data_IF_570798357100
#
_entry.id   IF_570798357100
#
_cell.length_a   1.000
_cell.length_b   1.000
_cell.length_c   1.000
_cell.angle_alpha   90.00
_cell.angle_beta   90.00
_cell.angle_gamma   90.00
#
_symmetry.space_group_name_H-M   'P 1'
#
loop_
_entity.id
_entity.type
_entity.pdbx_description
1 polymer ?
#
# COMPACT_ATOMS: atom_id res chain seq x y z
N UNK A 1 2.97 25.28 5.82
CA UNK A 1 2.62 24.20 6.59
C UNK A 1 1.77 23.15 6.41
N UNK A 2 2.67 21.31 6.28
CA UNK A 2 1.47 20.59 5.55
C UNK A 2 0.21 21.11 6.93
N UNK A 3 -0.88 20.99 6.95
CA UNK A 3 -1.91 20.63 7.33
C UNK A 3 -1.89 18.69 8.13
N UNK A 4 -1.57 19.06 9.48
CA UNK A 4 -1.87 17.68 10.17
C UNK A 4 -2.91 16.89 9.92
N UNK A 5 -3.12 16.21 10.50
CA UNK A 5 -4.65 15.08 10.03
C UNK A 5 -5.15 14.90 11.90
N UNK A 6 -6.29 14.96 11.82
CA UNK A 6 -6.53 15.02 13.57
C UNK A 6 -6.90 13.54 13.75
N UNK A 7 -6.73 13.18 15.26
CA UNK A 7 -7.02 11.75 15.55
C UNK A 7 -8.26 11.24 15.21
N UNK A 8 -9.29 12.24 15.51
CA UNK A 8 -10.80 11.91 15.10
C UNK A 8 -10.63 10.95 13.62
N UNK A 9 -10.56 12.61 12.52
CA UNK A 9 -10.34 12.21 11.02
C UNK A 9 -9.39 10.70 11.34
N UNK A 10 -8.73 10.73 11.33
CA UNK A 10 -7.63 8.95 11.64
C UNK A 10 -8.51 8.13 11.70
N UNK A 11 -9.16 8.37 12.74
CA UNK A 11 -10.54 6.97 13.33
C UNK A 11 -10.79 6.51 12.30
N UNK A 12 -11.49 7.71 11.73
CA UNK A 12 -12.53 7.13 10.87
C UNK A 12 -11.70 7.00 9.54
N UNK A 13 -10.83 7.15 9.01
CA UNK A 13 -10.15 6.60 7.83
C UNK A 13 -9.80 4.88 8.41
N UNK A 14 -9.07 4.65 9.37
CA UNK A 14 -8.78 3.54 10.20
C UNK A 14 -9.75 2.59 10.21
N UNK A 15 -11.10 2.76 10.46
CA UNK A 15 -12.70 2.15 10.61
C UNK A 15 -13.10 1.90 9.04
N UNK A 16 -12.92 2.84 8.28
CA UNK A 16 -13.16 2.68 6.47
C UNK A 16 -12.35 1.79 6.15
N UNK A 17 -11.14 1.62 6.48
CA UNK A 17 -10.04 0.68 5.87
C UNK A 17 -10.46 -0.91 6.78
N UNK A 18 -10.94 -0.71 7.53
CA UNK A 18 -11.27 -2.14 8.27
C UNK A 18 -10.81 -2.78 9.28
N UNK A 19 -9.79 -1.82 10.05
CA UNK A 19 -9.17 -2.20 11.69
C UNK A 19 -10.15 -2.21 12.23
N UNK A 20 -9.72 -3.47 13.19
CA UNK A 20 -10.94 -3.52 14.60
C UNK A 20 -10.63 -2.24 15.45
N UNK A 21 -12.05 -2.58 15.61
CA UNK A 21 -12.24 -1.06 17.01
C UNK A 21 -11.43 -1.35 17.92
N UNK A 22 -10.68 -2.67 18.48
CA UNK A 22 -10.38 -2.21 19.67
C UNK A 22 -8.66 -2.12 19.30
N UNK A 23 -8.06 -1.48 17.56
CA UNK A 23 -6.67 -1.49 17.47
C UNK A 23 -6.35 -0.19 16.98
N UNK A 24 -7.54 0.48 16.84
CA UNK A 24 -7.81 1.78 16.34
C UNK A 24 -6.99 2.76 17.25
N UNK A 25 -7.27 2.73 18.47
CA UNK A 25 -6.22 3.36 19.56
C UNK A 25 -4.56 3.42 19.46
N UNK A 26 -4.30 2.17 18.97
CA UNK A 26 -2.77 1.69 19.14
C UNK A 26 -2.39 2.37 17.45
N UNK A 27 -3.36 2.04 16.65
CA UNK A 27 -2.91 2.78 15.19
C UNK A 27 -2.78 3.91 15.23
N UNK A 28 -3.50 4.75 15.74
CA UNK A 28 -3.38 6.36 16.09
C UNK A 28 -2.12 6.83 16.49
N UNK A 29 -2.24 6.20 17.87
CA UNK A 29 -0.61 6.37 18.63
C UNK A 29 0.78 6.11 17.58
N UNK A 30 0.41 5.09 16.89
CA UNK A 30 1.60 4.49 16.08
C UNK A 30 1.72 5.96 14.58
N UNK A 31 0.66 6.61 14.45
CA UNK A 31 1.22 7.42 13.53
C UNK A 31 1.14 8.77 14.32
N UNK A 32 0.92 8.85 15.26
CA UNK A 32 1.35 10.09 16.03
C UNK A 32 3.00 9.46 16.28
N UNK A 33 3.42 8.32 16.83
CA UNK A 33 5.23 8.17 16.55
C UNK A 33 5.97 8.32 15.84
N UNK A 34 5.00 7.86 14.02
CA UNK A 34 5.77 7.86 12.77
C UNK A 34 6.10 9.17 12.54
N UNK A 35 5.19 9.78 12.48
CA UNK A 35 5.00 11.02 11.91
C UNK A 35 4.25 12.23 12.18
N UNK A 36 4.37 12.57 13.57
CA UNK A 36 3.85 13.27 14.33
C UNK A 36 1.92 13.86 13.40
N UNK A 37 1.44 12.44 12.91
CA UNK A 37 0.20 12.73 12.23
C UNK A 37 0.23 14.01 11.07
N UNK A 38 1.50 14.19 10.15
CA UNK A 38 1.68 14.75 9.32
C UNK A 38 1.70 13.96 7.84
N UNK A 39 0.99 14.21 6.97
CA UNK A 39 0.55 13.06 6.13
C UNK A 39 1.56 13.46 5.40
N UNK A 40 2.36 14.16 4.83
CA UNK A 40 3.45 14.62 4.04
C UNK A 40 4.88 14.27 4.56
N UNK A 41 5.26 13.18 5.47
CA UNK A 41 6.25 13.01 6.25
C UNK A 41 6.95 11.77 5.49
N UNK A 42 8.13 12.42 5.31
CA UNK A 42 9.23 11.70 4.32
C UNK A 42 10.34 11.42 5.13
N UNK A 43 10.94 9.98 4.92
CA UNK A 43 12.17 9.71 5.59
C UNK A 43 12.73 9.15 4.47
N UNK A 44 14.21 10.33 4.10
CA UNK A 44 14.84 9.50 2.94
C UNK A 44 16.26 8.55 3.17
N UNK A 45 16.48 8.67 4.42
CA UNK A 45 17.81 7.87 4.89
C UNK A 45 17.90 6.45 4.70
N UNK A 46 18.20 6.31 3.49
CA UNK A 46 18.62 4.81 3.16
C UNK A 46 19.59 4.00 3.86
N UNK A 47 20.39 4.63 4.31
CA UNK A 47 21.52 4.60 5.28
C UNK A 47 21.17 3.73 6.27
N UNK A 48 19.72 4.43 7.15
CA UNK A 48 18.96 3.37 8.12
C UNK A 48 17.84 2.08 7.63
N UNK A 49 18.29 2.35 6.24
CA UNK A 49 17.17 1.20 5.42
C UNK A 49 15.60 2.02 5.40
N UNK A 50 15.96 3.37 5.82
CA UNK A 50 14.36 3.85 5.18
C UNK A 50 14.40 4.67 3.74
N UNK A 51 13.16 4.43 3.00
CA UNK A 51 12.49 5.17 2.18
C UNK A 51 11.10 5.70 2.44
N UNK A 52 10.94 6.20 3.69
CA UNK A 52 9.39 5.96 4.34
C UNK A 52 8.41 7.39 3.80
N UNK A 53 7.65 6.78 3.76
CA UNK A 53 6.30 8.16 3.28
C UNK A 53 4.93 7.84 4.00
N UNK A 54 4.61 9.11 4.38
CA UNK A 54 3.13 9.25 5.10
C UNK A 54 3.08 9.02 6.56
N UNK A 55 1.73 8.98 6.70
CA UNK A 55 1.51 8.66 8.19
C UNK A 55 1.94 7.80 9.33
N UNK A 56 2.01 6.57 8.45
CA UNK A 56 2.36 5.46 9.12
C UNK A 56 4.13 4.58 8.18
N UNK A 57 4.83 6.22 7.79
CA UNK A 57 6.01 5.74 7.34
C UNK A 57 6.08 4.18 6.08
N UNK A 58 5.42 4.44 5.73
CA UNK A 58 5.36 3.02 4.50
C UNK A 58 6.83 2.81 4.23
N UNK A 59 7.60 2.17 4.51
CA UNK A 59 9.10 2.24 3.64
C UNK A 59 8.94 1.17 1.92
N UNK A 60 9.09 2.50 1.34
CA UNK A 60 9.69 1.71 0.03
C UNK A 60 10.60 1.64 -0.68
N UNK A 61 12.08 1.45 -0.09
CA UNK A 61 13.47 1.34 0.08
C UNK A 61 13.75 -0.37 -1.14
N UNK A 62 13.99 -0.05 -1.89
CA UNK A 62 15.03 -1.06 -2.87
C UNK A 62 13.56 -1.46 -3.45
N UNK A 63 13.47 -3.14 -3.59
CA UNK A 63 12.59 -3.92 -4.27
C UNK A 63 11.12 -4.28 -3.35
N UNK A 64 11.10 -3.30 -2.19
CA UNK A 64 10.07 -3.03 -1.72
C UNK A 64 9.02 -2.19 -2.41
N UNK A 65 9.17 -1.04 -2.94
CA UNK A 65 8.96 -0.12 -3.98
C UNK A 65 7.91 -0.97 -5.07
N UNK A 66 8.57 -1.12 -5.79
CA UNK A 66 7.53 -2.11 -6.94
C UNK A 66 6.91 -3.24 -6.41
N UNK A 67 7.24 -3.79 -5.28
CA UNK A 67 5.82 -4.47 -4.74
C UNK A 67 5.09 -4.27 -3.90
N UNK A 68 5.79 -2.96 -3.70
CA UNK A 68 4.45 -2.34 -2.40
C UNK A 68 3.66 -1.54 -3.47
N UNK A 69 3.86 -0.95 -4.61
CA UNK A 69 3.09 -0.36 -5.23
C UNK A 69 1.84 -0.91 -6.42
N UNK A 70 2.80 -2.15 -6.28
CA UNK A 70 1.80 -2.88 -7.17
C UNK A 70 0.61 -3.69 -6.01
N UNK A 71 0.85 -3.79 -4.68
CA UNK A 71 -0.17 -4.74 -3.59
C UNK A 71 -1.14 -3.65 -3.27
N UNK A 72 -0.31 -2.25 -3.08
CA UNK A 72 -1.89 -1.31 -2.50
C UNK A 72 -2.31 -0.50 -4.05
N UNK A 73 -1.68 -0.90 -5.42
CA UNK A 73 -2.59 -0.06 -5.89
C UNK A 73 -2.50 1.09 -6.34
N UNK A 74 -0.99 1.58 -6.06
CA UNK A 74 -0.32 3.22 -6.31
C UNK A 74 0.40 2.79 -7.70
N UNK A 75 0.39 4.57 -8.37
CA UNK A 75 1.39 4.49 -9.34
C UNK A 75 2.46 5.22 -9.17
N UNK A 76 2.87 5.49 -7.89
CA UNK A 76 4.06 6.37 -7.69
C UNK A 76 4.23 6.50 -5.50
N UNK A 77 5.50 6.21 -5.25
CA UNK A 77 5.51 6.70 -3.82
C UNK A 77 5.03 7.87 -2.80
N UNK A 78 4.70 9.15 -3.31
CA UNK A 78 4.50 10.23 -3.46
C UNK A 78 2.96 10.02 -3.06
N UNK A 79 1.78 9.06 -3.65
CA UNK A 79 0.73 8.74 -3.50
C UNK A 79 0.25 8.74 -2.02
N UNK A 80 1.02 8.13 -1.15
CA UNK A 80 1.42 7.58 0.22
C UNK A 80 1.35 9.11 1.01
N UNK A 81 1.71 10.02 0.36
CA UNK A 81 1.14 11.33 0.69
C UNK A 81 -0.34 11.69 1.14
N UNK A 82 -1.40 10.33 0.27
CA UNK A 82 -2.97 10.98 0.49
C UNK A 82 -3.13 10.27 1.51
N UNK A 83 -3.70 10.40 2.53
CA UNK A 83 -4.18 9.75 3.89
C UNK A 83 -4.85 8.39 4.14
N UNK A 84 -5.48 8.75 2.96
CA UNK A 84 -6.70 7.72 2.39
C UNK A 84 -5.49 6.11 1.74
N UNK A 85 -4.97 6.56 1.03
CA UNK A 85 -3.85 5.42 0.97
C UNK A 85 -3.08 4.91 1.53
N UNK A 86 -2.36 6.12 2.13
CA UNK A 86 -1.57 5.64 3.12
C UNK A 86 -2.02 4.43 4.28
N UNK A 87 -3.44 5.07 4.75
CA UNK A 87 -4.28 3.73 5.60
C UNK A 87 -4.45 2.58 4.93
N UNK A 88 -4.37 2.80 3.56
CA UNK A 88 -5.01 1.43 2.96
C UNK A 88 -3.60 0.59 2.87
N UNK A 89 -2.67 1.01 2.52
CA UNK A 89 -1.38 0.69 2.54
C UNK A 89 -0.66 -0.11 4.00
N UNK A 90 -0.81 0.76 4.94
CA UNK A 90 -0.89 0.39 6.52
C UNK A 90 -1.60 -0.67 6.63
N UNK A 91 -2.90 -0.76 6.39
CA UNK A 91 -4.18 -1.81 6.30
C UNK A 91 -3.55 -3.25 6.03
N UNK A 92 -3.24 -3.64 4.66
CA UNK A 92 -2.30 -4.43 4.07
C UNK A 92 -0.62 -4.65 4.59
N UNK A 93 -0.11 -3.93 5.11
CA UNK A 93 0.84 -4.43 6.08
C UNK A 93 0.66 -4.94 7.64
N UNK A 94 -1.28 -4.57 8.20
CA UNK A 94 -1.06 -4.45 9.61
C UNK A 94 -1.93 -6.22 8.98
N UNK A 95 -2.72 -6.46 7.90
CA UNK A 95 -2.97 -7.93 7.82
C UNK A 95 -1.87 -8.78 7.31
N UNK A 96 -0.86 -8.75 7.24
CA UNK A 96 0.82 -9.30 7.07
C UNK A 96 1.25 -9.78 8.07
N UNK A 97 1.52 -8.56 8.65
CA UNK A 97 2.59 -8.83 10.11
C UNK A 97 1.87 -8.35 11.28
N UNK A 98 0.40 -7.71 11.40
CA UNK A 98 0.31 -7.31 12.91
C UNK A 98 1.11 -5.67 12.89
N UNK A 99 0.87 -5.72 14.25
CA UNK A 99 1.34 -4.05 14.56
C UNK A 99 2.69 -4.30 15.25
N UNK A 100 3.61 -5.49 14.79
CA UNK A 100 4.72 -5.69 15.43
C UNK A 100 5.50 -5.12 14.07
N UNK A 101 4.97 -4.87 12.47
CA UNK A 101 5.29 -4.52 11.47
C UNK A 101 6.20 -2.49 11.91
N UNK A 102 5.85 -2.25 12.78
CA UNK A 102 5.86 -0.57 13.01
C UNK A 102 6.91 -0.72 14.75
N UNK A 103 8.16 -0.26 14.43
CA UNK A 103 9.55 0.15 15.48
C UNK A 103 8.50 0.67 16.77
N UNK A 104 7.76 2.19 16.37
CA UNK A 104 7.40 2.41 17.45
C UNK A 104 6.17 1.93 18.30
N UNK A 105 5.93 0.69 18.10
CA UNK A 105 4.89 -0.14 18.77
C UNK A 105 5.90 -1.32 19.57
N UNK A 106 6.93 -1.49 18.90
CA UNK A 106 7.97 -2.98 19.63
C UNK A 106 8.57 -1.81 20.81
N UNK A 107 8.97 -0.60 20.67
CA UNK A 107 9.31 0.30 21.10
C UNK A 107 8.58 0.44 22.40
N UNK A 108 7.29 0.54 22.23
CA UNK A 108 6.33 1.27 22.99
C UNK A 108 6.23 2.62 23.10
N UNK A 109 6.94 3.57 22.40
CA UNK A 109 7.15 4.91 21.89
C UNK A 109 5.40 5.19 21.27
N UNK A 110 4.26 4.60 21.06
CA UNK A 110 3.02 4.76 20.89
C UNK A 110 2.73 5.08 21.76
N UNK A 111 2.90 4.91 22.66
CA UNK A 111 1.95 4.75 24.24
C UNK A 111 2.26 6.78 24.79
N UNK A 112 2.66 7.56 24.35
CA UNK A 112 2.43 9.06 24.88
C UNK A 112 1.78 9.32 23.46
N UNK A 113 1.36 9.02 22.37
CA UNK A 113 0.35 9.79 21.36
C UNK A 113 -0.83 9.04 21.47
N UNK A 114 -0.93 8.16 22.30
CA UNK A 114 -2.35 7.71 22.39
C UNK A 114 -3.87 8.43 22.43
N UNK A 115 -4.68 8.21 21.80
CA UNK A 115 -5.56 9.04 21.85
C UNK A 115 -6.67 9.05 23.31
N UNK A 116 -7.33 10.10 23.54
CA UNK A 116 -8.25 10.19 24.66
C UNK A 116 -9.81 9.43 23.70
N UNK A 117 -10.77 9.13 24.07
CA UNK A 117 -11.70 8.78 23.94
C UNK A 117 -12.11 9.85 22.97
N UNK A 118 -12.64 10.55 23.81
CA UNK A 118 -12.86 12.16 23.12
C UNK A 118 -12.64 12.35 21.52
N UNK A 119 -11.18 12.39 21.69
CA UNK A 119 -9.88 12.44 20.15
C UNK A 119 -10.39 10.94 19.08
N UNK A 120 -10.85 10.16 19.74
CA UNK A 120 -11.10 8.85 18.50
C UNK A 120 -12.99 9.55 17.89
N UNK A 121 -13.66 9.95 18.57
CA UNK A 121 -15.24 10.58 18.39
C UNK A 121 -16.15 9.11 18.75
N UNK A 122 -17.60 9.13 18.39
CA UNK A 122 -18.39 8.50 18.46
C UNK A 122 -17.97 7.30 17.27
N UNK A 123 -18.16 5.65 17.39
CA UNK A 123 -17.87 5.09 16.70
C UNK A 123 -18.94 4.81 15.54
N UNK A 124 -20.02 5.28 16.45
CA UNK A 124 -21.41 5.39 15.21
C UNK A 124 -21.79 6.74 15.23
N UNK A 125 -20.99 7.48 14.90
CA UNK A 125 -20.95 8.74 14.46
C UNK A 125 -19.81 8.60 13.07
N UNK A 126 -19.61 7.66 12.81
CA UNK A 126 -18.51 8.11 11.33
C UNK A 126 -19.77 8.14 10.37
N UNK A 127 -19.36 8.76 9.61
CA UNK A 127 -20.09 9.12 8.10
C UNK A 127 -20.82 7.34 7.94
N UNK A 128 -21.95 7.68 7.63
CA UNK A 128 -22.73 6.18 6.59
C UNK A 128 -21.57 5.72 6.31
N UNK A 129 -21.06 4.71 6.00
CA UNK A 129 -20.80 3.57 4.77
C UNK A 129 -21.23 3.93 3.56
N UNK A 130 -20.00 5.14 2.73
CA UNK A 130 -20.28 5.33 1.36
C UNK A 130 -19.45 4.24 1.13
N UNK A 131 -20.60 3.48 0.11
CA UNK A 131 -20.26 2.39 -0.96
C UNK A 131 -18.99 2.25 -1.04
N UNK A 132 -18.49 0.92 -0.84
CA UNK A 132 -17.14 0.59 -0.73
C UNK A 132 -16.20 2.40 -1.26
N UNK A 133 -15.50 3.00 -0.59
CA UNK A 133 -14.31 3.83 -1.34
C UNK A 133 -13.77 2.42 -2.26
N UNK A 134 -13.43 2.73 -3.91
CA UNK A 134 -13.03 1.72 -4.34
C UNK A 134 -11.63 2.09 -4.44
N UNK A 135 -10.94 1.84 -3.50
CA UNK A 135 -9.86 1.11 -2.98
C UNK A 135 -9.58 0.47 -4.35
N UNK A 136 -8.94 1.45 -5.25
CA UNK A 136 -8.22 1.04 -6.71
C UNK A 136 -8.04 0.21 -6.40
N UNK A 137 -8.20 -1.43 -7.45
CA UNK A 137 -7.99 -2.53 -7.58
C UNK A 137 -7.69 -2.37 -8.92
N UNK A 138 -6.38 -1.10 -8.82
CA UNK A 138 -5.84 -0.29 -10.09
C UNK A 138 -5.33 -1.18 -10.89
N UNK A 139 -5.64 -1.17 -12.16
CA UNK A 139 -5.28 -1.85 -12.87
C UNK A 139 -3.52 -1.65 -13.42
N UNK A 140 -2.54 -2.35 -12.92
CA UNK A 140 -1.36 -1.70 -12.49
C UNK A 140 -0.66 -1.98 -14.48
N UNK A 141 -0.04 -0.68 -14.39
CA UNK A 141 0.82 -0.76 -15.86
C UNK A 141 1.77 -1.55 -15.17
N UNK A 142 3.07 -1.49 -16.50
CA UNK A 142 4.61 -1.81 -16.09
C UNK A 142 5.03 -0.88 -15.91
N UNK A 143 4.67 0.77 -15.81
CA UNK A 143 5.35 1.48 -15.52
C UNK A 143 4.89 2.22 -13.92
N UNK A 144 3.74 1.53 -13.57
CA UNK A 144 3.84 2.37 -12.52
C UNK A 144 4.83 0.62 -11.08
N UNK A 145 5.06 0.09 -11.97
CA UNK A 145 6.30 -1.12 -11.47
C UNK A 145 7.41 -0.71 -10.95
N UNK A 146 8.65 0.52 -12.18
CA UNK A 146 8.88 1.14 -11.91
C UNK A 146 9.27 2.03 -11.95
N UNK A 147 9.26 3.49 -10.80
CA UNK A 147 9.90 4.66 -10.89
C UNK A 147 10.91 5.08 -11.28
N UNK A 148 11.59 6.05 -11.67
CA UNK A 148 12.34 7.38 -11.97
C UNK A 148 13.53 6.94 -11.34
N UNK A 149 13.25 6.11 -9.34
CA UNK A 149 13.53 5.96 -8.63
C UNK A 149 14.56 4.72 -8.40
N UNK A 150 13.64 3.91 -9.18
CA UNK A 150 14.25 2.41 -9.56
C UNK A 150 15.41 1.72 -10.59
N UNK A 151 15.40 2.68 -11.07
CA UNK A 151 17.09 2.74 -11.97
C UNK A 151 17.69 1.49 -12.14
N UNK A 152 18.39 0.85 -11.37
CA UNK A 152 19.40 0.27 -10.84
C UNK A 152 19.02 -1.90 -10.52
N UNK A 153 17.55 -2.22 -11.04
CA UNK A 153 17.13 -3.27 -10.73
C UNK A 153 16.98 -4.13 -12.32
N UNK A 154 17.00 -5.14 -12.43
CA UNK A 154 16.61 -6.27 -13.29
C UNK A 154 15.62 -6.31 -14.28
N UNK A 155 15.21 -5.12 -14.89
CA UNK A 155 13.92 -5.24 -15.43
C UNK A 155 13.11 -6.01 -15.81
N UNK A 156 13.99 -7.20 -16.39
CA UNK A 156 13.61 -8.22 -17.34
C UNK A 156 12.30 -9.48 -16.35
N UNK A 157 13.61 -9.80 -14.99
CA UNK A 157 13.29 -10.09 -14.60
C UNK A 157 12.59 -10.30 -13.31
N UNK A 158 12.50 -8.32 -13.18
CA UNK A 158 11.65 -8.49 -11.82
C UNK A 158 10.11 -8.27 -12.84
N UNK A 159 10.14 -7.68 -14.10
CA UNK A 159 8.56 -7.51 -14.98
C UNK A 159 7.93 -8.85 -14.89
N UNK A 160 8.70 -9.72 -14.97
CA UNK A 160 8.13 -11.42 -14.44
C UNK A 160 7.91 -11.18 -13.17
N UNK A 161 7.69 -10.98 -12.50
CA UNK A 161 7.51 -10.96 -11.31
C UNK A 161 6.18 -10.28 -10.73
N UNK A 162 6.44 -8.77 -11.12
CA UNK A 162 5.15 -8.23 -11.26
C UNK A 162 3.93 -8.45 -11.99
N UNK A 163 3.87 -9.82 -13.52
CA UNK A 163 2.91 -10.32 -14.25
C UNK A 163 2.62 -11.26 -13.45
N UNK A 164 3.26 -12.19 -12.88
CA UNK A 164 3.10 -13.23 -12.03
C UNK A 164 1.95 -12.60 -10.70
N UNK A 165 2.58 -11.36 -9.95
CA UNK A 165 2.10 -11.12 -9.17
C UNK A 165 0.36 -10.31 -9.03
N UNK A 166 -0.27 -10.13 -10.67
CA UNK A 166 -1.10 -8.83 -11.07
C UNK A 166 -2.01 -10.41 -11.68
N UNK A 167 -1.44 -11.60 -11.82
CA UNK A 167 -2.39 -12.57 -12.21
C UNK A 167 -3.14 -13.41 -11.15
N UNK A 168 -1.95 -13.08 -9.88
CA UNK A 168 -2.26 -13.81 -8.78
C UNK A 168 -3.50 -13.33 -8.40
N UNK A 169 -2.91 -11.83 -8.04
CA UNK A 169 -4.21 -10.62 -7.70
C UNK A 169 -5.84 -10.25 -8.52
N UNK A 170 -5.50 -10.58 -9.79
CA UNK A 170 -6.86 -10.69 -10.65
C UNK A 170 -7.67 -11.73 -10.09
N UNK A 171 -7.47 -12.67 -10.32
CA UNK A 171 -7.95 -14.35 -10.32
C UNK A 171 -8.40 -14.68 -8.53
N UNK A 172 -8.58 -13.79 -7.55
CA UNK A 172 -9.02 -14.37 -6.58
C UNK A 172 -7.83 -15.39 -5.86
N UNK A 173 -8.24 -15.68 -5.12
CA UNK A 173 -7.68 -16.65 -3.70
C UNK A 173 -7.83 -18.58 -4.54
N UNK A 174 -8.42 -18.33 -5.74
CA UNK A 174 -8.68 -20.17 -6.76
C UNK A 174 -6.94 -19.93 -7.64
N UNK A 175 -6.48 -21.00 -6.63
CA UNK A 175 -5.02 -21.26 -7.48
C UNK A 175 -5.18 -21.70 -8.82
N UNK A 176 -4.92 -21.15 -9.15
CA UNK A 176 -4.06 -21.42 -10.91
C UNK A 176 -2.95 -21.37 -10.79
N UNK A 177 -1.83 -22.05 -10.35
CA UNK A 177 -0.29 -21.99 -10.82
C UNK A 177 0.26 -21.59 -12.43
N UNK A 178 0.62 -20.58 -12.52
CA UNK A 178 1.03 -20.20 -13.83
C UNK A 178 2.02 -20.56 -14.14
N UNK A 179 2.74 -21.33 -15.18
CA UNK A 179 4.35 -21.67 -15.74
C UNK A 179 5.21 -20.48 -15.94
N UNK A 180 6.24 -20.83 -15.18
CA UNK A 180 7.19 -19.57 -16.10
C UNK A 180 7.67 -19.52 -17.40
N UNK A 181 7.30 -20.54 -18.44
CA UNK A 181 7.16 -20.02 -19.85
C UNK A 181 5.78 -19.69 -20.31
N UNK A 182 4.56 -19.68 -19.31
CA UNK A 182 3.60 -19.01 -19.72
C UNK A 182 3.58 -17.43 -19.77
N UNK A 183 4.19 -16.84 -18.45
CA UNK A 183 4.56 -15.20 -17.91
C UNK A 183 5.47 -14.53 -19.35
N UNK A 184 6.48 -15.99 -20.03
CA UNK A 184 7.38 -15.40 -21.19
C UNK A 184 6.86 -15.04 -22.21
N UNK A 185 5.65 -16.04 -22.58
CA UNK A 185 5.04 -15.83 -23.98
C UNK A 185 3.55 -14.61 -24.10
N UNK A 186 3.13 -13.90 -22.87
CA UNK A 186 2.76 -13.17 -22.58
C UNK A 186 3.24 -11.33 -23.05
N UNK A 187 4.96 -12.05 -22.43
CA UNK A 187 5.78 -10.76 -22.25
C UNK A 187 6.51 -10.86 -23.62
N UNK A 188 6.36 -11.65 -24.05
CA UNK A 188 6.67 -11.81 -25.64
C UNK A 188 5.74 -11.22 -26.95
N UNK A 189 4.58 -11.14 -26.21
CA UNK A 189 3.44 -11.12 -27.31
C UNK A 189 3.29 -9.75 -27.30
N UNK A 190 3.46 -8.62 -26.68
CA UNK A 190 3.18 -7.41 -26.46
C UNK A 190 4.23 -6.34 -26.52
N UNK A 191 5.75 -6.99 -26.80
CA UNK A 191 6.78 -6.05 -27.45
C UNK A 191 7.02 -5.21 -25.96
N UNK A 192 8.43 -4.76 -25.66
CA UNK A 192 8.77 -3.92 -24.71
C UNK A 192 8.46 -1.89 -24.69
N UNK A 193 7.44 -2.39 -24.99
CA UNK A 193 7.14 -0.96 -24.88
C UNK A 193 6.09 -0.36 -25.15
N UNK A 194 6.10 0.33 -23.59
CA UNK A 194 5.21 1.24 -22.85
C UNK A 194 4.01 1.17 -22.69
N UNK A 195 3.04 0.08 -23.41
CA UNK A 195 1.97 -0.01 -23.50
C UNK A 195 1.32 -0.14 -22.51
N UNK A 196 -0.06 0.45 -22.41
CA UNK A 196 -1.47 -0.05 -20.77
C UNK A 196 -1.61 -1.73 -20.75
N UNK A 197 -0.89 -2.38 -19.74
CA UNK A 197 -1.54 -4.05 -19.93
C UNK A 197 -2.69 -4.22 -19.16
N UNK A 198 -3.47 -4.62 -19.93
CA UNK A 198 -4.80 -5.12 -19.24
C UNK A 198 -4.47 -7.00 -18.97
N UNK A 199 -3.78 -7.49 -18.01
CA UNK A 199 -3.66 -8.56 -17.43
C UNK A 199 -5.00 -9.61 -17.77
N UNK A 200 -6.05 -8.94 -17.56
CA UNK A 200 -7.83 -9.46 -17.26
C UNK A 200 -8.26 -9.80 -18.90
N UNK A 201 -7.97 -8.70 -19.58
CA UNK A 201 -8.63 -8.60 -20.91
C UNK A 201 -7.87 -9.83 -21.68
N UNK A 202 -6.55 -10.01 -21.42
CA UNK A 202 -5.87 -11.12 -22.33
C UNK A 202 -5.74 -12.17 -22.39
N UNK A 203 -6.13 -12.66 -20.67
CA UNK A 203 -6.85 -13.95 -20.28
C UNK A 203 -8.02 -14.46 -20.72
N UNK A 204 -9.43 -13.84 -20.83
CA UNK A 204 -10.38 -13.72 -21.02
C UNK A 204 -10.00 -13.99 -22.82
N UNK A 205 -9.03 -13.72 -23.68
CA UNK A 205 -9.19 -14.14 -24.95
C UNK A 205 -8.13 -15.38 -24.95
N UNK A 206 -7.18 -15.47 -24.06
CA UNK A 206 -6.63 -16.68 -24.31
C UNK A 206 -7.05 -17.98 -23.71
N UNK A 207 -7.77 -17.77 -23.00
CA UNK A 207 -8.86 -19.16 -22.39
C UNK A 207 -10.28 -19.91 -22.96
N UNK A 208 -10.29 -19.06 -24.06
CA UNK A 208 -11.46 -19.62 -25.26
C UNK A 208 -11.53 -20.80 -25.88
#
# INVERSE_FOLDING_TARGET
>A
MSQKVSKEKLAQLLRQAGFPEKDIPTMIGIAGGESSYNPKAFNPNTNTGDLSYGLFQINMLGGMGPERRAEFGIQSNEELYDPVKNVAAAKKIYDSQGLGAWSVYKNKSYQDFLPTAAEIGDPKQAPPIQSPVDYPTGTITVNNYYGPQDEEFNKENDTQSLIQTLLMNSLGQNKQSFSAPSIKEIMAAEGLGGGFLDPVQYLQNYFQ
#
